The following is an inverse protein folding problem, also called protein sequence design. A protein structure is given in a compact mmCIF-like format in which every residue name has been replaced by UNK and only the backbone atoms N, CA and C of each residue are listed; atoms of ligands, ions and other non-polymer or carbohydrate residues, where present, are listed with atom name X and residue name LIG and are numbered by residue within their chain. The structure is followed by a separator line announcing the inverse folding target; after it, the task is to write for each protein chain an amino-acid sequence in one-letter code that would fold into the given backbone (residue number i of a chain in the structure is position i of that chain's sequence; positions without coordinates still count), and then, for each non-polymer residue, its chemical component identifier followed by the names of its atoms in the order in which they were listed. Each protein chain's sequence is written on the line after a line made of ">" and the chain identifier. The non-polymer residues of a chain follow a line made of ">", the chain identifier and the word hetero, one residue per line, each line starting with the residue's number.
data_IF_344191261184
#
_entry.id   IF_344191261184
#
_cell.length_a   1.000
_cell.length_b   1.000
_cell.length_c   1.000
_cell.angle_alpha   90.00
_cell.angle_beta   90.00
_cell.angle_gamma   90.00
#
_symmetry.space_group_name_H-M   'P 1'
#
loop_
_entity.id
_entity.type
_entity.pdbx_description
1 polymer ?
#
# COMPACT_ATOMS: atom_id res chain seq x y z
N UNK A 1 15.42 15.19 17.74
CA UNK A 1 15.80 15.31 16.05
C UNK A 1 14.02 14.53 15.51
N UNK A 2 14.35 15.21 14.46
CA UNK A 2 12.95 14.40 13.88
C UNK A 2 13.07 13.23 13.12
N UNK A 3 12.17 12.25 13.48
CA UNK A 3 12.15 11.03 13.23
C UNK A 3 11.75 11.01 11.21
N UNK A 4 12.01 9.90 10.49
CA UNK A 4 12.09 9.78 9.04
C UNK A 4 10.81 8.84 8.78
N UNK A 5 9.75 8.54 8.03
CA UNK A 5 8.48 7.90 7.64
C UNK A 5 9.05 7.87 6.23
N UNK A 6 9.23 6.65 5.91
CA UNK A 6 9.35 5.99 4.76
C UNK A 6 8.02 4.98 4.35
N UNK A 7 7.39 5.43 3.22
CA UNK A 7 6.46 4.86 2.80
C UNK A 7 6.79 4.12 1.08
N UNK A 8 6.53 2.72 1.13
CA UNK A 8 6.73 1.93 -0.01
C UNK A 8 5.63 1.20 -0.54
N UNK A 9 5.09 1.32 -1.63
CA UNK A 9 4.25 0.35 -2.22
C UNK A 9 4.43 -0.68 -2.96
N UNK A 10 4.04 -1.87 -2.47
CA UNK A 10 4.53 -3.08 -3.03
C UNK A 10 4.57 -3.55 -4.51
N UNK A 11 5.83 -4.18 -5.03
CA UNK A 11 6.44 -4.25 -6.14
C UNK A 11 4.80 -4.73 -7.11
N UNK A 12 5.09 -4.89 -8.42
CA UNK A 12 3.78 -5.59 -9.29
C UNK A 12 3.80 -7.12 -8.87
N UNK A 13 2.24 -7.06 -8.42
CA UNK A 13 2.08 -8.47 -8.17
C UNK A 13 1.04 -9.05 -9.29
N UNK A 14 1.22 -10.29 -9.63
CA UNK A 14 0.61 -11.41 -10.46
C UNK A 14 -0.69 -11.29 -11.54
N UNK A 15 -1.84 -10.52 -10.19
CA UNK A 15 -3.05 -9.94 -10.30
C UNK A 15 -2.53 -8.50 -10.63
N UNK A 16 -1.88 -7.84 -10.44
CA UNK A 16 -1.73 -6.51 -11.11
C UNK A 16 -1.05 -6.58 -12.89
N UNK A 17 -0.41 -7.67 -12.82
CA UNK A 17 -0.14 -8.03 -14.12
C UNK A 17 -1.01 -8.53 -14.88
N UNK A 18 -2.16 -9.07 -14.63
CA UNK A 18 -3.59 -9.85 -14.89
C UNK A 18 -4.74 -8.71 -15.07
N UNK A 19 -3.84 -7.51 -14.60
CA UNK A 19 -5.16 -6.19 -14.44
C UNK A 19 -6.36 -6.49 -13.85
N UNK A 20 -6.57 -7.89 -13.25
CA UNK A 20 -7.59 -8.36 -11.63
C UNK A 20 -7.63 -7.29 -10.61
N UNK A 21 -8.77 -6.95 -10.40
CA UNK A 21 -8.78 -6.40 -8.60
C UNK A 21 -8.92 -7.62 -7.68
N UNK A 22 -7.94 -6.93 -7.01
CA UNK A 22 -6.70 -7.75 -5.86
C UNK A 22 -7.46 -7.64 -4.36
N UNK A 23 -7.17 -6.41 -4.14
CA UNK A 23 -8.02 -6.01 -2.79
C UNK A 23 -7.39 -7.22 -1.84
N UNK A 24 -8.03 -7.88 -0.82
CA UNK A 24 -7.85 -9.01 0.48
C UNK A 24 -7.20 -10.33 -0.18
N UNK A 25 -7.15 -10.88 -1.51
CA UNK A 25 -6.73 -11.83 -2.43
C UNK A 25 -5.11 -11.69 -2.37
N UNK A 26 -4.85 -12.61 -2.02
CA UNK A 26 -3.33 -12.68 -1.79
C UNK A 26 -2.09 -13.71 -2.61
N UNK A 27 -2.29 -12.92 -4.19
CA UNK A 27 -1.62 -13.32 -5.03
C UNK A 27 0.35 -11.92 -4.75
N UNK A 28 0.79 -13.59 -5.07
CA UNK A 28 2.81 -12.43 -4.82
C UNK A 28 3.10 -11.99 -5.85
N UNK A 29 4.01 -11.82 -5.40
CA UNK A 29 5.11 -10.64 -6.64
C UNK A 29 5.34 -11.23 -7.91
N UNK A 30 4.89 -10.75 -8.93
CA UNK A 30 5.80 -11.21 -10.51
C UNK A 30 7.59 -10.77 -9.89
N UNK A 31 8.37 -11.58 -11.13
CA UNK A 31 9.92 -11.11 -11.25
C UNK A 31 9.89 -9.88 -11.46
N UNK A 32 9.17 -8.52 -11.98
CA UNK A 32 9.23 -7.76 -12.19
C UNK A 32 9.09 -6.90 -10.60
N UNK A 33 8.08 -7.30 -10.03
CA UNK A 33 7.69 -7.05 -9.04
C UNK A 33 8.95 -6.98 -7.90
N UNK A 34 9.80 -8.54 -8.02
CA UNK A 34 10.51 -8.71 -7.30
C UNK A 34 11.48 -7.49 -7.56
N UNK A 35 12.07 -7.60 -8.97
CA UNK A 35 12.78 -6.62 -9.15
C UNK A 35 12.86 -5.17 -8.80
N UNK A 36 11.69 -4.33 -8.55
CA UNK A 36 11.14 -3.19 -8.12
C UNK A 36 11.44 -3.12 -6.78
N UNK A 37 11.06 -4.42 -5.80
CA UNK A 37 11.25 -3.88 -4.33
C UNK A 37 12.82 -4.14 -4.27
N UNK A 38 13.62 -5.21 -4.87
CA UNK A 38 14.92 -5.34 -4.55
C UNK A 38 15.61 -3.60 -5.38
N UNK A 39 15.20 -3.28 -5.95
CA UNK A 39 16.09 -1.75 -6.36
C UNK A 39 15.43 -0.73 -5.81
N UNK A 40 14.06 -0.93 -4.99
CA UNK A 40 13.68 0.01 -3.78
C UNK A 40 14.82 0.36 -2.90
N UNK A 41 15.03 -1.23 -1.76
CA UNK A 41 16.39 -1.86 -1.30
C UNK A 41 17.57 -0.77 -1.39
N UNK A 42 18.08 -0.84 -2.93
CA UNK A 42 19.22 -0.47 -3.84
C UNK A 42 18.83 1.44 -3.31
N UNK A 43 18.23 1.45 -3.56
CA UNK A 43 18.01 3.13 -3.60
C UNK A 43 18.10 3.89 -2.38
N UNK A 44 17.72 3.09 -1.32
CA UNK A 44 17.63 3.58 0.19
C UNK A 44 18.90 3.36 0.98
N UNK A 45 19.60 2.14 0.03
CA UNK A 45 20.79 1.77 0.77
C UNK A 45 21.85 2.93 0.19
N UNK A 46 21.70 3.37 -1.01
CA UNK A 46 22.24 4.14 -1.52
C UNK A 46 22.42 5.64 -1.08
N UNK A 47 21.34 5.62 -0.35
CA UNK A 47 20.95 7.04 0.33
C UNK A 47 21.63 6.85 1.67
N UNK A 48 21.89 5.75 1.98
CA UNK A 48 22.57 5.86 3.43
C UNK A 48 21.32 5.32 4.38
N UNK A 49 20.21 5.23 4.06
CA UNK A 49 18.89 4.79 5.03
C UNK A 49 19.15 3.32 5.70
N UNK A 50 18.84 3.24 7.18
CA UNK A 50 18.97 2.50 8.06
C UNK A 50 17.09 3.13 9.16
N UNK A 51 16.58 2.02 9.16
CA UNK A 51 15.40 1.71 9.90
C UNK A 51 15.62 1.25 11.38
N UNK A 52 14.68 1.79 12.28
CA UNK A 52 14.69 0.92 13.45
C UNK A 52 13.85 0.15 13.68
N UNK A 53 12.56 0.01 12.60
CA UNK A 53 11.30 -0.64 12.92
C UNK A 53 10.90 -0.40 11.36
N UNK A 54 10.36 -1.72 11.03
CA UNK A 54 9.63 -2.17 9.61
C UNK A 54 7.60 -2.33 9.71
N UNK A 55 7.14 -1.54 9.59
CA UNK A 55 5.99 -2.00 9.22
C UNK A 55 4.93 -2.83 8.32
N UNK A 56 4.51 -3.66 7.77
CA UNK A 56 3.50 -4.02 6.67
C UNK A 56 2.34 -4.65 6.81
N UNK A 57 2.04 -5.12 5.96
CA UNK A 57 0.45 -5.75 5.87
C UNK A 57 0.89 -7.24 5.73
N UNK A 58 -0.46 -7.96 6.35
CA UNK A 58 -0.50 -9.68 6.36
C UNK A 58 -0.45 -10.56 5.22
N UNK A 59 -0.78 -9.44 3.62
CA UNK A 59 -0.64 -10.15 2.57
C UNK A 59 0.66 -9.89 1.81
N UNK A 60 1.09 -11.38 1.47
CA UNK A 60 2.34 -11.49 0.36
C UNK A 60 3.07 -10.61 0.10
N UNK A 61 2.88 -9.95 -0.65
CA UNK A 61 3.15 -9.11 -1.97
C UNK A 61 3.58 -7.84 -1.02
N UNK A 62 3.14 -7.30 0.09
CA UNK A 62 3.55 -6.12 0.72
C UNK A 62 5.10 -6.73 1.32
N UNK A 63 4.66 -8.13 2.24
CA UNK A 63 5.41 -8.34 3.39
C UNK A 63 6.65 -9.03 2.64
N UNK A 64 7.21 -9.87 1.21
CA UNK A 64 8.07 -10.05 0.59
C UNK A 64 8.50 -8.17 0.20
N UNK A 65 8.09 -7.37 -0.35
CA UNK A 65 8.45 -6.01 -0.88
C UNK A 65 9.06 -5.66 0.55
N UNK A 66 8.76 -6.09 1.83
CA UNK A 66 9.55 -4.91 2.77
C UNK A 66 10.71 -6.06 3.06
N UNK A 67 10.61 -7.50 2.99
CA UNK A 67 12.00 -7.94 3.13
C UNK A 67 13.23 -7.82 2.07
N UNK A 68 12.66 -7.41 0.77
CA UNK A 68 13.85 -7.51 -0.19
C UNK A 68 14.31 -5.54 0.07
N UNK A 69 13.40 -5.01 0.67
CA UNK A 69 14.25 -3.66 1.00
C UNK A 69 15.37 -3.97 1.90
N UNK A 70 14.51 -4.43 3.25
CA UNK A 70 15.54 -4.78 4.50
C UNK A 70 17.05 -5.26 3.86
N UNK A 71 16.34 -6.55 3.24
CA UNK A 71 18.27 -7.11 2.92
C UNK A 71 19.02 -6.19 2.11
N UNK A 72 18.35 -5.25 0.75
CA UNK A 72 18.84 -5.01 0.24
C UNK A 72 19.81 -3.57 1.08
N UNK A 73 18.97 -3.01 2.12
CA UNK A 73 19.94 -2.32 3.08
C UNK A 73 20.36 -2.69 4.18
N UNK A 74 20.86 -4.10 4.36
CA UNK A 74 20.79 -5.06 5.52
C UNK A 74 21.07 -5.19 6.58
N UNK A 75 19.43 -4.61 6.65
CA UNK A 75 19.05 -5.45 8.21
C UNK A 75 18.20 -6.13 8.29
N UNK A 76 18.23 -7.21 7.35
CA UNK A 76 17.61 -8.44 7.10
C UNK A 76 16.77 -9.07 8.45
N UNK A 77 16.98 -8.97 9.44
CA UNK A 77 16.56 -9.38 11.13
C UNK A 77 15.63 -8.25 11.53
N UNK A 78 15.81 -7.02 10.51
CA UNK A 78 15.12 -5.99 11.46
C UNK A 78 13.41 -6.29 12.20
N UNK A 79 13.41 -5.92 12.88
CA UNK A 79 11.91 -6.08 13.55
C UNK A 79 10.26 -5.48 12.93
N UNK A 80 9.95 -6.59 12.26
CA UNK A 80 8.99 -5.88 11.29
C UNK A 80 7.63 -6.57 11.94
N UNK A 81 6.72 -5.40 11.66
CA UNK A 81 5.66 -5.77 12.56
C UNK A 81 4.27 -5.89 11.36
N UNK A 82 3.75 -6.92 11.38
CA UNK A 82 1.91 -7.37 10.26
C UNK A 82 1.18 -6.88 10.98
N UNK A 83 0.25 -6.24 10.10
CA UNK A 83 -1.10 -5.70 10.56
C UNK A 83 -2.35 -5.86 9.67
N UNK A 84 -2.96 -6.12 9.47
CA UNK A 84 -4.38 -6.04 8.52
C UNK A 84 -4.54 -4.87 8.42
N UNK A 85 -4.41 -3.71 9.18
CA UNK A 85 -4.85 -2.11 9.20
C UNK A 85 -4.45 -2.13 8.12
N UNK A 86 -3.10 -2.34 7.75
CA UNK A 86 -1.96 -2.06 6.46
C UNK A 86 -2.86 -2.60 5.40
N UNK A 87 -3.74 -3.59 5.06
CA UNK A 87 -4.05 -4.02 3.73
C UNK A 87 -4.47 -3.20 2.87
N UNK A 88 -4.96 -3.87 1.65
CA UNK A 88 -4.92 -3.19 0.63
C UNK A 88 -6.53 -2.70 0.60
N UNK A 89 -7.61 -1.89 -0.10
CA UNK A 89 -8.34 -1.72 -0.14
C UNK A 89 -9.37 -3.12 -0.46
N UNK A 90 -10.41 -3.60 0.61
CA UNK A 90 -10.95 -4.65 0.14
C UNK A 90 -12.08 -4.47 -1.40
N UNK A 91 -12.04 -4.86 -2.28
CA UNK A 91 -13.25 -4.63 -4.03
C UNK A 91 -14.52 -5.60 -3.53
N UNK A 92 -14.35 -6.17 -2.51
CA UNK A 92 -15.93 -6.96 -2.24
C UNK A 92 -15.78 -7.86 -3.32
N UNK A 93 -16.92 -7.75 -3.96
CA UNK A 93 -17.71 -8.66 -4.97
C UNK A 93 -17.08 -8.99 -6.63
N UNK A 94 -15.94 -7.76 -6.64
CA UNK A 94 -15.18 -7.35 -7.41
C UNK A 94 -13.62 -7.82 -7.79
N UNK A 95 -13.67 -8.27 -6.57
CA UNK A 95 -12.17 -9.19 -6.10
C UNK A 95 -11.94 -10.44 -7.18
N UNK A 96 -11.22 -10.25 -7.61
CA UNK A 96 -10.75 -11.40 -8.71
C UNK A 96 -11.34 -11.20 -10.35
N UNK A 97 -12.13 -10.48 -10.49
CA UNK A 97 -12.54 -9.80 -11.87
C UNK A 97 -11.38 -8.82 -12.70
N UNK A 98 -11.79 -9.37 -14.06
CA UNK A 98 -10.90 -8.43 -14.43
C UNK A 98 -11.47 -7.15 -14.89
N UNK A 99 -10.59 -5.98 -14.71
CA UNK A 99 -11.04 -5.13 -14.85
C UNK A 99 -11.69 -4.10 -15.98
N UNK A 100 -11.12 -4.62 -17.19
CA UNK A 100 -11.67 -4.75 -18.56
C UNK A 100 -13.35 -5.17 -18.37
N UNK A 101 -13.44 -6.34 -18.47
CA UNK A 101 -14.51 -7.10 -18.19
C UNK A 101 -15.37 -6.68 -17.22
N UNK A 102 -15.29 -6.21 -16.01
CA UNK A 102 -15.97 -5.20 -15.28
C UNK A 102 -16.59 -4.22 -15.88
N UNK A 103 -15.90 -3.38 -16.55
CA UNK A 103 -15.97 -1.81 -17.60
C UNK A 103 -17.11 -2.75 -18.32
N UNK A 104 -17.03 -3.60 -19.33
CA UNK A 104 -17.40 -4.06 -19.88
C UNK A 104 -19.35 -4.68 -19.50
N UNK A 105 -19.34 -5.08 -18.34
CA UNK A 105 -20.91 -5.16 -17.55
C UNK A 105 -21.21 -4.51 -16.95
N UNK A 106 -20.37 -3.41 -16.10
CA UNK A 106 -21.10 -2.31 -15.43
C UNK A 106 -21.58 -0.95 -15.92
N UNK A 107 -20.12 -0.70 -17.57
CA UNK A 107 -20.06 0.60 -17.60
C UNK A 107 -18.78 1.34 -17.21
N UNK A 108 -18.22 2.26 -18.00
CA UNK A 108 -16.48 2.69 -17.73
C UNK A 108 -16.79 2.96 -16.45
N UNK A 109 -18.01 4.30 -16.22
CA UNK A 109 -18.16 5.38 -15.11
C UNK A 109 -18.74 4.78 -13.98
N UNK A 110 -19.23 3.78 -14.03
CA UNK A 110 -19.58 2.89 -12.72
C UNK A 110 -18.10 2.46 -11.66
N UNK A 111 -17.13 1.59 -12.95
CA UNK A 111 -15.99 0.80 -12.40
C UNK A 111 -15.13 1.91 -11.67
N UNK A 112 -14.93 3.34 -12.46
CA UNK A 112 -14.66 4.59 -12.43
C UNK A 112 -15.01 4.80 -10.82
N UNK A 113 -16.04 4.76 -10.66
CA UNK A 113 -16.65 5.75 -9.07
C UNK A 113 -16.53 4.47 -8.54
N UNK A 114 -16.30 3.31 -8.72
CA UNK A 114 -15.80 2.10 -7.33
C UNK A 114 -14.14 2.29 -7.05
N UNK A 115 -13.83 2.90 -8.28
CA UNK A 115 -11.89 2.45 -8.11
C UNK A 115 -11.60 3.78 -7.76
N UNK A 116 -12.34 5.12 -8.05
CA UNK A 116 -11.51 6.30 -7.91
C UNK A 116 -12.39 7.26 -7.22
N UNK A 117 -13.56 6.60 -6.93
CA UNK A 117 -14.44 7.95 -5.51
C UNK A 117 -13.52 7.77 -3.97
N UNK A 118 -13.93 8.64 -3.55
CA UNK A 118 -13.58 8.78 -1.78
C UNK A 118 -14.13 7.59 -1.11
N UNK A 119 -15.62 8.08 -1.40
CA UNK A 119 -16.96 7.45 -0.66
C UNK A 119 -17.67 6.58 -0.99
N UNK A 120 -17.68 5.65 -2.46
CA UNK A 120 -18.52 4.46 -2.75
C UNK A 120 -17.60 3.53 -3.32
N UNK A 121 -18.27 2.59 -1.80
CA UNK A 121 -17.66 1.12 -2.06
C UNK A 121 -17.87 0.50 -3.13
N UNK A 122 -16.83 -0.64 -3.95
CA UNK A 122 -18.00 -1.07 -4.73
C UNK A 122 -18.73 -1.75 -3.42
N UNK A 123 -19.36 -3.15 -4.86
CA UNK A 123 -20.22 -4.14 -4.71
C UNK A 123 -19.64 -4.91 -3.70
N UNK A 124 -20.55 -5.70 -2.61
CA UNK A 124 -20.53 -6.40 -1.44
C UNK A 124 -19.97 -5.88 -0.14
N UNK A 125 -20.45 -6.65 0.86
CA UNK A 125 -20.97 -6.84 2.52
C UNK A 125 -19.50 -6.23 2.72
N UNK A 126 -18.29 -6.43 2.38
CA UNK A 126 -16.93 -6.50 2.42
C UNK A 126 -16.36 -5.27 1.81
N UNK A 127 -16.95 -5.03 0.71
CA UNK A 127 -16.36 -3.72 -0.38
C UNK A 127 -15.83 -2.37 0.51
N UNK A 128 -15.06 -1.33 0.51
CA UNK A 128 -14.26 -1.08 1.07
C UNK A 128 -14.34 0.43 0.02
N UNK A 129 -14.78 1.53 0.73
CA UNK A 129 -14.29 3.10 -0.02
C UNK A 129 -13.03 3.46 0.03
N UNK A 130 -12.18 4.41 -0.34
CA UNK A 130 -11.09 4.73 0.23
C UNK A 130 -11.43 5.87 1.51
N UNK A 131 -12.59 5.81 1.87
CA UNK A 131 -12.49 6.44 3.66
C UNK A 131 -12.77 5.44 4.52
N UNK A 132 -13.34 4.61 4.27
CA UNK A 132 -13.12 3.30 5.19
C UNK A 132 -11.81 2.42 4.98
N UNK A 133 -11.26 2.42 3.83
CA UNK A 133 -9.28 2.08 4.35
C UNK A 133 -8.87 3.02 5.01
N UNK A 134 -9.13 4.20 4.79
CA UNK A 134 -8.75 5.11 5.79
C UNK A 134 -9.18 5.07 7.00
N UNK A 135 -10.80 4.73 7.79
CA UNK A 135 -10.75 4.47 8.84
C UNK A 135 -10.25 3.89 9.91
N UNK A 136 -9.07 2.21 9.01
CA UNK A 136 -8.57 1.50 9.61
C UNK A 136 -6.79 1.40 9.88
N UNK A 137 -6.99 2.48 8.46
CA UNK A 137 -5.09 2.87 8.44
C UNK A 137 -5.05 3.77 9.54
N UNK A 138 -5.67 5.00 9.43
CA UNK A 138 -5.45 6.02 10.68
C UNK A 138 -5.34 5.48 11.85
N UNK A 139 -6.03 4.84 12.62
CA UNK A 139 -5.88 5.08 13.74
C UNK A 139 -5.24 4.12 14.24
N UNK A 140 -4.52 3.21 12.87
CA UNK A 140 -3.48 2.35 13.74
C UNK A 140 -2.31 3.38 13.23
N UNK A 141 -1.81 3.98 12.49
CA UNK A 141 -0.75 5.07 12.73
C UNK A 141 -0.67 5.66 13.50
N UNK A 142 -1.75 6.61 13.89
CA UNK A 142 -1.47 7.03 15.07
C UNK A 142 -1.26 6.52 15.98
N UNK A 143 -1.08 5.20 16.53
CA UNK A 143 -1.60 4.29 17.99
C UNK A 143 0.41 3.64 17.53
N UNK A 144 0.40 3.14 16.32
CA UNK A 144 1.58 2.16 16.41
C UNK A 144 2.92 3.12 15.54
N UNK A 145 2.48 3.54 14.43
CA UNK A 145 3.27 4.16 13.95
C UNK A 145 3.76 5.76 13.90
N UNK A 146 2.99 6.55 14.32
CA UNK A 146 3.61 8.29 14.52
C UNK A 146 4.21 7.76 16.07
N UNK A 147 4.01 7.54 17.09
CA UNK A 147 4.58 7.31 17.97
C UNK A 147 6.00 7.34 17.85
N UNK A 148 6.52 6.38 17.23
CA UNK A 148 7.45 5.43 16.39
C UNK A 148 8.43 6.76 16.25
N UNK A 149 8.17 7.96 15.18
CA UNK A 149 8.42 9.02 14.19
C UNK A 149 8.58 10.34 15.28
N UNK A 150 7.86 10.21 16.15
CA UNK A 150 7.58 11.11 17.03
C UNK A 150 8.69 11.36 18.09
N UNK A 151 9.74 9.74 18.24
CA UNK A 151 10.53 9.72 19.37
C UNK A 151 11.60 9.83 18.23
N UNK A 152 12.02 10.30 16.96
CA UNK A 152 13.16 10.35 16.34
C UNK A 152 13.77 9.04 15.18
N UNK A 153 12.30 7.82 15.79
CA UNK A 153 12.89 6.94 14.80
C UNK A 153 13.13 7.09 13.39
N UNK A 154 13.50 5.87 12.55
CA UNK A 154 13.27 5.99 10.92
C UNK A 154 12.32 5.14 10.75
N UNK A 155 11.21 5.20 10.84
CA UNK A 155 10.57 4.02 10.62
C UNK A 155 9.73 3.48 8.78
N UNK A 156 10.09 2.28 8.48
CA UNK A 156 9.74 1.33 7.06
C UNK A 156 8.27 1.52 6.90
N UNK A 157 7.18 1.60 6.49
CA UNK A 157 6.01 1.27 6.03
C UNK A 157 6.04 0.56 4.79
N UNK A 158 5.90 -0.77 4.15
CA UNK A 158 5.47 -0.99 3.02
C UNK A 158 4.10 -2.07 2.71
N UNK A 159 2.99 -1.37 2.05
CA UNK A 159 1.97 -1.63 1.93
C UNK A 159 1.08 -1.35 0.80
N UNK A 160 0.06 -0.71 0.53
CA UNK A 160 -0.52 -0.91 -0.65
C UNK A 160 -1.31 0.45 -1.38
N UNK A 161 -1.63 0.55 -2.57
CA UNK A 161 -2.24 1.44 -2.97
C UNK A 161 -2.86 2.58 -2.53
N UNK A 162 -4.08 1.67 -1.64
CA UNK A 162 -5.38 2.67 -1.28
C UNK A 162 -4.56 2.86 0.23
N UNK A 163 -3.91 1.54 0.74
CA UNK A 163 -3.96 2.43 2.38
C UNK A 163 -2.88 3.45 2.22
N UNK A 164 -1.92 3.32 1.62
CA UNK A 164 -0.40 4.49 1.93
C UNK A 164 -1.15 5.80 1.06
N UNK A 165 -2.32 5.62 -0.11
CA UNK A 165 -3.12 6.91 -0.47
C UNK A 165 -3.80 7.31 0.55
N UNK A 166 -4.58 6.68 1.53
CA UNK A 166 -5.35 7.21 2.39
C UNK A 166 -4.35 7.65 3.62
N UNK A 167 -3.38 7.51 4.13
CA UNK A 167 -2.20 7.92 4.80
C UNK A 167 -1.71 9.28 4.73
N UNK A 168 -1.17 9.41 2.96
CA UNK A 168 -1.03 10.22 2.54
C UNK A 168 -1.92 11.43 2.06
N UNK A 169 -2.89 11.21 2.11
CA UNK A 169 -3.96 12.27 2.40
C UNK A 169 -3.84 13.24 3.28
N UNK A 170 -3.88 12.60 4.65
CA UNK A 170 -4.40 13.55 5.89
C UNK A 170 -2.85 13.88 5.87
N UNK A 171 -1.14 13.06 5.58
CA UNK A 171 -0.25 13.61 6.21
C UNK A 171 0.29 14.39 5.04
N UNK A 172 -0.42 15.27 3.53
CA UNK A 172 -0.52 16.15 2.77
C UNK A 172 -1.16 17.22 2.61
N UNK A 173 -2.62 16.94 3.58
CA UNK A 173 -3.91 17.80 3.55
C UNK A 173 -4.41 17.89 2.23
N UNK A 174 -4.09 16.37 1.71
CA UNK A 174 -4.95 16.20 0.13
C UNK A 174 -6.77 16.30 0.11
N UNK A 175 -7.37 17.03 -0.76
CA UNK A 175 -8.95 16.93 -0.50
C UNK A 175 -9.34 15.73 -1.20
N UNK A 176 -10.21 15.15 -1.31
CA UNK A 176 -10.80 13.88 -1.54
C UNK A 176 -10.73 13.86 -3.29
N UNK A 177 -11.11 15.22 -3.94
CA UNK A 177 -10.70 15.23 -5.52
C UNK A 177 -9.33 14.47 -5.53
N UNK A 178 -8.55 15.02 -5.25
CA UNK A 178 -6.82 15.21 -5.27
C UNK A 178 -6.43 13.80 -5.38
N UNK A 179 -6.92 13.31 -3.80
CA UNK A 179 -6.40 12.42 -3.90
C UNK A 179 -6.60 11.30 -4.44
N UNK A 180 -7.97 11.25 -5.16
CA UNK A 180 -7.83 9.77 -6.18
C UNK A 180 -7.66 9.76 -6.83
N UNK A 181 -6.47 11.08 -7.81
CA UNK A 181 -5.84 10.96 -8.90
C UNK A 181 -4.35 10.79 -8.57
N UNK A 182 -4.29 11.12 -7.06
CA UNK A 182 -2.96 10.22 -6.64
C UNK A 182 -2.69 8.75 -7.31
N UNK A 183 -1.62 8.90 -8.26
CA UNK A 183 -0.91 7.36 -8.10
C UNK A 183 0.73 7.52 -7.60
N UNK A 184 0.29 6.13 -6.93
CA UNK A 184 1.95 5.76 -6.51
C UNK A 184 2.28 4.48 -6.88
N UNK A 185 3.29 4.47 -7.53
CA UNK A 185 4.28 3.84 -8.31
C UNK A 185 4.42 2.64 -7.27
N UNK A 186 4.89 1.72 -7.62
CA UNK A 186 5.09 0.05 -7.39
C UNK A 186 6.86 0.27 -6.98
N UNK A 187 7.33 -0.25 -6.14
CA UNK A 187 8.54 0.08 -5.44
C UNK A 187 9.18 1.46 -5.09
N UNK A 188 9.23 2.07 -5.25
CA UNK A 188 9.10 3.86 -5.54
C UNK A 188 8.92 4.19 -3.83
N UNK A 189 10.20 4.43 -3.23
CA UNK A 189 10.10 4.97 -2.00
C UNK A 189 9.95 6.45 -1.95
N UNK A 190 8.89 7.05 -0.64
CA UNK A 190 8.31 8.15 -0.38
C UNK A 190 9.19 8.83 0.65
#
# INVERSE_FOLDING_TARGET
>A
MSGTLVLVRHGQSEWNKLNLFTGWKDPDLTEQGTAEAIEAGRILAERGMRFDIAFTSVLIRAEKTCQYILDGVGQTDLETIHDQALNERNYGDLAGLNKDDARKKWGEDQVHIWRRSYDTPPPGDEGESLKDTGARVWPYYMGEILPRVLRGETVLVAAHGNSLRSLVMILDGMSQESITSLNLGTGIPM
#
